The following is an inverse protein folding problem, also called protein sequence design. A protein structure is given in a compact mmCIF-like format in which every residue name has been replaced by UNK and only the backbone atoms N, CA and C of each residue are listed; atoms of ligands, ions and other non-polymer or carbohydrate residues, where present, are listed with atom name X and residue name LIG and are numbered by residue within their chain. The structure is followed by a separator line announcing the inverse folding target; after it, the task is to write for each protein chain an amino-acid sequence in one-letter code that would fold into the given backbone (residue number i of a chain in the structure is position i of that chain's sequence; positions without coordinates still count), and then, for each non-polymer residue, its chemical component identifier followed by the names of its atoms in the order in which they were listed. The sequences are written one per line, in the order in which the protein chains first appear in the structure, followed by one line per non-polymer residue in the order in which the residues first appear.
data_IF_773051634545
#
_entry.id   IF_773051634545
#
_cell.length_a   1.000
_cell.length_b   1.000
_cell.length_c   1.000
_cell.angle_alpha   90.00
_cell.angle_beta   90.00
_cell.angle_gamma   90.00
#
_symmetry.space_group_name_H-M   'P 1'
#
loop_
_entity.id
_entity.type
_entity.pdbx_description
1 polymer ?
#
# COMPACT_ATOMS: atom_id res chain seq x y z
N UNK A 1 12.26 19.11 5.50
CA UNK A 1 12.37 18.60 3.75
C UNK A 1 11.71 19.28 2.84
N UNK A 2 12.28 19.88 1.61
CA UNK A 2 11.47 20.19 0.64
C UNK A 2 11.27 18.87 -0.11
N UNK A 3 11.65 17.94 -0.23
CA UNK A 3 11.68 16.86 -0.94
C UNK A 3 11.50 15.55 -0.16
N UNK A 4 10.89 14.22 -0.32
CA UNK A 4 11.16 12.56 0.30
C UNK A 4 12.42 12.67 0.24
N UNK A 5 13.33 12.31 1.50
CA UNK A 5 14.90 11.57 0.93
C UNK A 5 15.14 10.64 0.26
N UNK A 6 15.99 10.17 -0.33
CA UNK A 6 15.75 9.03 -1.27
C UNK A 6 16.20 8.08 -0.37
N UNK A 7 16.39 7.71 0.78
CA UNK A 7 16.79 6.89 1.80
C UNK A 7 15.19 6.08 1.97
N UNK A 8 14.81 7.15 2.42
CA UNK A 8 13.02 7.01 2.48
C UNK A 8 12.52 5.99 0.91
N UNK A 9 13.07 6.87 -0.10
CA UNK A 9 12.01 5.86 -0.80
C UNK A 9 12.65 4.39 -1.12
N UNK A 10 14.00 4.55 -0.86
CA UNK A 10 14.50 2.81 -1.12
C UNK A 10 14.02 2.31 0.12
N UNK A 11 13.70 2.51 1.09
CA UNK A 11 13.50 1.74 2.15
C UNK A 11 11.50 1.48 2.20
N UNK A 12 11.51 2.45 1.20
CA UNK A 12 9.62 2.36 1.46
C UNK A 12 9.07 0.44 0.49
N UNK A 13 9.25 -0.08 -0.10
CA UNK A 13 9.47 -1.73 -0.27
C UNK A 13 9.21 -2.12 0.72
N UNK A 14 9.94 -1.96 1.95
CA UNK A 14 9.47 -3.11 3.03
C UNK A 14 8.78 -2.37 4.65
N UNK A 15 8.39 -1.13 3.78
CA UNK A 15 7.29 -0.91 5.18
C UNK A 15 5.88 -1.17 4.60
N UNK A 16 4.82 -2.08 5.90
CA UNK A 16 3.93 -2.85 5.81
C UNK A 16 2.70 -1.95 6.35
N UNK A 17 3.05 -0.91 7.33
CA UNK A 17 1.86 -0.57 7.99
C UNK A 17 2.44 1.11 7.67
N UNK A 18 1.18 2.12 7.72
CA UNK A 18 1.74 3.40 7.44
C UNK A 18 2.37 3.89 8.73
N UNK A 19 1.94 3.25 9.72
CA UNK A 19 2.72 3.99 11.13
C UNK A 19 4.27 3.75 11.01
N UNK A 20 5.19 2.59 10.13
CA UNK A 20 5.99 2.38 9.95
C UNK A 20 7.33 3.72 9.44
N UNK A 21 6.64 4.17 8.61
CA UNK A 21 6.88 5.69 8.18
C UNK A 21 7.56 6.41 9.10
N UNK A 22 6.88 6.40 10.06
CA UNK A 22 7.38 7.57 11.38
C UNK A 22 8.86 7.17 11.91
N UNK A 23 8.81 5.87 12.13
CA UNK A 23 10.09 5.05 12.05
C UNK A 23 10.95 5.58 11.62
N UNK A 24 10.91 5.44 9.98
CA UNK A 24 12.11 5.87 8.97
C UNK A 24 11.89 7.40 9.26
N UNK A 25 11.28 8.20 9.31
CA UNK A 25 11.42 9.11 9.47
C UNK A 25 12.06 10.02 10.68
N UNK A 26 11.84 9.27 11.70
CA UNK A 26 12.59 9.07 13.01
C UNK A 26 14.18 9.04 12.89
N UNK A 27 14.23 8.18 12.08
CA UNK A 27 15.96 7.73 11.89
C UNK A 27 16.15 8.74 11.09
N UNK A 28 15.63 9.29 10.30
CA UNK A 28 16.43 9.78 9.30
C UNK A 28 16.76 11.47 9.07
N UNK A 29 15.71 11.93 10.48
CA UNK A 29 16.14 13.19 11.24
C UNK A 29 16.66 13.21 12.46
N UNK A 30 17.40 12.03 13.08
CA UNK A 30 18.72 11.93 14.05
C UNK A 30 19.75 12.98 13.59
N UNK A 31 20.76 13.73 14.37
CA UNK A 31 21.67 14.38 14.00
C UNK A 31 22.85 13.53 12.67
N UNK A 32 22.84 12.00 13.89
CA UNK A 32 23.59 11.25 12.76
C UNK A 32 23.56 10.40 11.62
N UNK A 33 22.06 10.87 11.22
CA UNK A 33 21.39 9.96 10.29
C UNK A 33 21.84 8.65 9.99
N UNK A 34 21.19 7.66 10.67
CA UNK A 34 21.72 5.97 10.64
C UNK A 34 21.23 5.48 9.06
N UNK A 35 20.43 6.39 8.60
CA UNK A 35 20.16 5.54 7.12
C UNK A 35 20.83 6.62 6.36
N UNK A 36 21.53 7.12 6.83
CA UNK A 36 22.98 7.49 5.60
C UNK A 36 24.20 6.92 4.57
N UNK A 37 23.62 6.56 3.82
CA UNK A 37 24.57 5.68 2.75
C UNK A 37 24.55 4.40 3.28
N UNK A 38 25.95 3.49 3.85
CA UNK A 38 25.92 2.06 3.72
C UNK A 38 24.62 1.71 4.99
N UNK A 39 24.93 2.24 6.07
CA UNK A 39 23.69 1.85 7.60
C UNK A 39 22.61 2.11 6.59
N UNK A 40 22.19 1.99 5.74
CA UNK A 40 20.98 2.03 5.13
C UNK A 40 20.72 0.11 4.37
N UNK A 41 21.44 -0.35 4.31
CA UNK A 41 21.34 -1.64 3.32
C UNK A 41 21.61 -2.56 5.12
N UNK A 42 22.22 -2.17 5.86
CA UNK A 42 21.96 -3.31 7.48
C UNK A 42 20.83 -2.96 8.16
N UNK A 43 20.12 -1.65 7.77
CA UNK A 43 18.83 -1.32 8.09
C UNK A 43 17.89 -1.76 7.43
N UNK A 44 17.96 -2.43 6.31
CA UNK A 44 16.66 -2.90 5.61
C UNK A 44 16.85 -4.76 5.82
N UNK A 45 18.41 -4.94 5.71
CA UNK A 45 18.30 -6.30 5.88
C UNK A 45 17.90 -6.76 7.24
N UNK A 46 17.80 -5.76 8.40
CA UNK A 46 17.24 -6.33 9.55
C UNK A 46 15.78 -5.77 9.65
N UNK A 47 15.44 -5.27 8.76
CA UNK A 47 14.06 -4.15 8.79
C UNK A 47 13.19 -4.47 9.96
N UNK A 48 12.64 -5.72 10.54
CA UNK A 48 11.62 -6.08 11.25
C UNK A 48 12.36 -5.53 12.79
N UNK A 49 13.50 -5.93 12.83
CA UNK A 49 14.46 -5.86 14.11
C UNK A 49 14.40 -4.43 14.86
N UNK A 50 15.04 -3.41 13.43
CA UNK A 50 15.10 -2.24 13.83
C UNK A 50 13.60 -1.60 13.97
N UNK A 51 12.65 -1.83 13.35
CA UNK A 51 11.46 -1.14 13.61
C UNK A 51 11.20 -1.68 15.01
N UNK A 52 11.34 -2.70 15.74
CA UNK A 52 11.27 -3.01 17.30
C UNK A 52 11.97 -2.09 17.64
N UNK A 53 13.26 -2.74 17.89
CA UNK A 53 14.88 -1.65 18.74
C UNK A 53 13.87 0.42 19.02
N UNK A 54 13.60 0.40 17.65
CA UNK A 54 12.76 1.97 17.50
C UNK A 54 11.73 2.29 18.42
N UNK A 55 10.87 1.24 18.42
CA UNK A 55 9.78 1.07 19.14
C UNK A 55 10.25 1.07 20.62
N UNK A 56 10.98 0.27 21.08
CA UNK A 56 11.49 -0.03 22.52
C UNK A 56 12.44 1.06 23.04
N UNK A 57 13.62 1.50 22.32
CA UNK A 57 14.05 2.69 22.57
C UNK A 57 13.16 3.96 22.93
N UNK A 58 12.03 4.20 22.43
CA UNK A 58 11.55 5.49 22.53
C UNK A 58 10.27 4.93 23.36
N UNK A 59 9.83 3.98 23.40
CA UNK A 59 8.75 3.28 23.95
C UNK A 59 7.21 4.15 23.65
N UNK A 60 6.96 3.66 22.31
CA UNK A 60 6.60 3.78 21.38
C UNK A 60 5.38 2.68 21.17
N UNK A 61 3.64 2.96 20.80
CA UNK A 61 3.44 1.71 20.91
C UNK A 61 2.45 2.25 18.98
N UNK A 62 3.11 0.61 18.58
CA UNK A 62 2.53 0.95 16.84
C UNK A 62 0.88 1.98 16.89
N UNK A 63 0.11 1.27 17.38
CA UNK A 63 -1.14 2.14 17.53
C UNK A 63 -1.55 3.36 17.72
N UNK A 64 -0.66 3.62 18.70
CA UNK A 64 -0.58 5.86 19.29
C UNK A 64 -0.02 6.06 17.72
N UNK A 65 1.46 5.58 16.88
CA UNK A 65 2.01 6.48 15.88
C UNK A 65 0.87 6.22 15.33
N UNK A 66 0.03 5.04 14.20
CA UNK A 66 -0.73 4.88 13.75
C UNK A 66 -2.04 6.17 13.84
N UNK A 67 -2.13 6.67 14.80
CA UNK A 67 -3.60 7.46 15.45
C UNK A 67 -2.58 9.08 14.79
N UNK A 68 -1.59 9.19 15.60
CA UNK A 68 -0.37 10.58 15.48
C UNK A 68 -0.61 10.68 13.60
N UNK A 69 -0.42 9.64 13.24
CA UNK A 69 0.11 9.50 11.42
C UNK A 69 -1.66 10.26 11.43
N UNK A 70 -2.41 9.59 11.83
CA UNK A 70 -4.28 10.25 10.96
C UNK A 70 -4.48 11.59 11.28
N UNK A 71 -3.66 11.84 12.54
CA UNK A 71 -4.20 13.38 13.34
C UNK A 71 -3.05 14.13 12.45
N UNK A 72 -2.08 13.77 12.12
CA UNK A 72 -1.41 15.07 10.89
C UNK A 72 -1.94 15.01 9.62
N UNK A 73 -2.74 13.75 8.99
CA UNK A 73 -3.28 14.15 7.61
C UNK A 73 -4.37 14.87 7.82
N UNK A 74 -5.37 14.51 8.90
CA UNK A 74 -6.57 15.50 9.98
C UNK A 74 -6.31 16.76 9.36
N UNK A 75 -5.23 17.04 10.25
CA UNK A 75 -4.69 18.21 10.27
C UNK A 75 -4.29 19.28 9.09
N UNK A 76 -3.36 18.43 8.02
CA UNK A 76 -3.27 19.19 7.09
C UNK A 76 -4.51 19.11 5.52
N UNK A 77 -5.14 18.14 6.17
CA UNK A 77 -6.73 18.23 5.60
C UNK A 77 -7.34 19.57 6.01
N UNK A 78 -7.40 19.92 7.14
CA UNK A 78 -8.43 20.95 7.47
C UNK A 78 -7.60 22.53 7.26
N UNK A 79 -6.48 22.19 7.48
CA UNK A 79 -5.95 23.38 7.08
C UNK A 79 -5.94 23.88 5.64
N UNK A 80 -5.38 22.90 4.44
CA UNK A 80 -5.49 23.24 3.21
C UNK A 80 -5.33 21.57 2.52
N UNK A 81 -6.58 21.30 2.13
CA UNK A 81 -7.50 19.90 1.45
C UNK A 81 -6.54 20.63 0.08
N UNK A 82 -6.58 21.24 -0.75
CA UNK A 82 -6.03 21.18 -1.67
C UNK A 82 -4.34 20.80 -2.07
N UNK A 83 -3.66 21.60 -0.86
CA UNK A 83 -2.39 21.36 -0.67
C UNK A 83 -1.90 19.60 -0.68
N UNK A 84 -3.08 19.34 0.42
CA UNK A 84 -2.87 17.62 0.81
C UNK A 84 -2.93 16.94 -0.30
N UNK A 85 -4.12 17.42 -0.93
CA UNK A 85 -4.50 16.73 -2.54
C UNK A 85 -3.15 16.19 -3.31
N UNK A 86 -2.23 17.32 -3.59
CA UNK A 86 -1.35 17.55 -4.64
C UNK A 86 -0.17 16.84 -4.36
N UNK A 87 -0.08 16.33 -3.15
CA UNK A 87 0.39 15.53 -2.48
C UNK A 87 0.47 13.42 -2.92
N UNK A 88 -0.56 13.61 -3.97
CA UNK A 88 -0.55 12.29 -4.53
C UNK A 88 -1.05 12.20 -6.05
N UNK A 89 -0.02 11.67 -6.05
CA UNK A 89 0.12 11.56 -7.75
C UNK A 89 -0.81 9.85 -7.86
N UNK A 90 -1.95 9.98 -9.10
CA UNK A 90 -2.23 8.68 -9.43
C UNK A 90 -1.75 8.21 -10.69
N UNK A 91 -1.74 6.83 -10.39
CA UNK A 91 -1.54 6.22 -12.09
C UNK A 91 -2.49 6.54 -12.92
N UNK A 92 -2.63 7.28 -13.80
CA UNK A 92 -3.69 7.54 -15.23
C UNK A 92 -3.58 6.04 -15.68
N UNK A 93 -3.11 5.52 -15.93
CA UNK A 93 -3.41 4.16 -16.61
C UNK A 93 -4.49 3.36 -15.38
N UNK A 94 -4.24 3.37 -14.39
CA UNK A 94 -4.93 2.98 -13.20
C UNK A 94 -6.49 3.31 -12.69
N UNK A 95 -6.45 4.73 -13.07
CA UNK A 95 -7.71 5.95 -13.28
C UNK A 95 -8.80 5.44 -14.53
N UNK A 96 -7.79 4.87 -15.60
CA UNK A 96 -8.85 4.82 -16.68
C UNK A 96 -8.97 3.00 -17.00
N UNK A 97 -8.13 2.27 -16.03
CA UNK A 97 -8.67 0.92 -15.77
C UNK A 97 -9.90 0.99 -15.28
N UNK A 98 -10.27 1.78 -14.11
CA UNK A 98 -11.20 1.63 -13.05
C UNK A 98 -12.23 2.18 -13.51
N UNK A 99 -12.23 3.27 -14.25
CA UNK A 99 -13.38 3.58 -15.38
C UNK A 99 -13.94 2.98 -15.90
N UNK A 100 -12.98 2.00 -16.81
CA UNK A 100 -13.63 1.09 -17.68
C UNK A 100 -14.48 -0.16 -17.12
N UNK A 101 -13.59 -0.53 -16.03
CA UNK A 101 -14.62 -1.78 -15.55
C UNK A 101 -15.81 -1.13 -14.86
N UNK A 102 -16.29 -0.03 -14.45
CA UNK A 102 -17.16 0.65 -14.27
C UNK A 102 -17.99 0.40 -15.27
N UNK A 103 -18.13 0.80 -16.64
CA UNK A 103 -18.74 1.16 -17.80
C UNK A 103 -19.28 -0.26 -17.76
N UNK A 104 -18.11 -1.39 -17.70
CA UNK A 104 -18.98 -2.93 -17.82
C UNK A 104 -19.26 -3.32 -16.64
N UNK A 105 -19.77 -2.60 -15.64
CA UNK A 105 -20.50 -3.00 -14.48
C UNK A 105 -19.70 -3.99 -13.46
N UNK A 106 -18.51 -3.95 -13.91
CA UNK A 106 -17.54 -4.67 -12.95
C UNK A 106 -17.21 -3.99 -11.70
N UNK A 107 -17.61 -4.47 -10.58
CA UNK A 107 -17.42 -3.53 -9.23
C UNK A 107 -15.90 -4.14 -9.05
N UNK A 108 -15.51 -2.47 -8.41
CA UNK A 108 -14.37 -2.58 -7.92
C UNK A 108 -13.82 -2.18 -6.53
N UNK A 109 -12.95 -3.03 -5.98
CA UNK A 109 -12.82 -2.54 -4.27
C UNK A 109 -11.37 -1.59 -4.43
N UNK A 110 -11.20 -1.06 -2.97
CA UNK A 110 -10.29 -0.89 -2.53
C UNK A 110 -9.79 -1.49 -1.05
N UNK A 111 -8.63 -2.01 -1.24
CA UNK A 111 -8.43 -2.93 0.06
C UNK A 111 -6.82 -1.59 0.41
N UNK A 112 -6.99 -0.79 1.93
CA UNK A 112 -5.58 0.07 1.96
C UNK A 112 -5.56 -0.29 3.17
N UNK A 113 -3.68 -0.20 3.43
CA UNK A 113 -3.48 0.22 4.61
C UNK A 113 -3.39 1.33 5.15
N UNK A 114 -4.46 2.71 4.55
CA UNK A 114 -4.34 4.00 4.57
C UNK A 114 -6.09 3.78 5.66
N UNK A 115 -6.22 4.94 6.47
CA UNK A 115 -7.43 4.91 6.59
C UNK A 115 -8.41 4.94 6.09
N UNK A 116 -9.67 4.34 6.00
CA UNK A 116 -11.03 4.51 5.21
C UNK A 116 -11.36 6.08 4.58
N UNK A 117 -11.39 7.07 5.17
CA UNK A 117 -11.63 8.30 5.46
C UNK A 117 -10.81 9.18 4.33
N UNK A 118 -9.44 8.55 4.56
CA UNK A 118 -8.50 9.46 3.96
C UNK A 118 -8.49 8.84 2.59
N UNK A 119 -8.51 7.62 2.04
CA UNK A 119 -8.49 6.81 1.03
C UNK A 119 -10.13 7.55 -0.58
N UNK A 120 -10.59 7.51 0.58
CA UNK A 120 -12.22 7.73 -0.16
C UNK A 120 -12.00 9.59 -0.62
N UNK A 121 -11.57 10.10 0.31
CA UNK A 121 -11.13 11.80 -0.07
C UNK A 121 -10.18 11.93 -1.43
N UNK A 122 -8.93 10.98 -1.33
CA UNK A 122 -8.31 10.58 -2.63
C UNK A 122 -8.93 9.97 -3.76
N UNK A 123 -9.93 9.01 -3.56
CA UNK A 123 -10.25 8.18 -4.56
C UNK A 123 -11.77 9.23 -5.21
N UNK A 124 -12.15 10.21 -4.28
CA UNK A 124 -12.99 11.11 -5.31
C UNK A 124 -12.68 12.09 -5.61
N UNK A 125 -11.43 12.70 -4.80
CA UNK A 125 -10.87 13.62 -5.85
C UNK A 125 -10.72 13.43 -7.48
N UNK A 126 -10.16 12.45 -7.77
CA UNK A 126 -9.49 11.57 -8.81
C UNK A 126 -11.11 11.34 -9.45
N UNK A 127 -12.05 11.45 -9.35
CA UNK A 127 -13.30 10.76 -10.01
C UNK A 127 -13.43 8.87 -10.15
N UNK A 128 -12.60 8.36 -9.22
CA UNK A 128 -12.91 7.14 -8.77
C UNK A 128 -13.68 7.04 -7.71
N UNK A 129 -14.81 5.76 -7.90
CA UNK A 129 -15.48 5.23 -6.94
C UNK A 129 -15.75 3.60 -7.13
N UNK A 130 -14.92 3.51 -6.16
CA UNK A 130 -15.37 2.00 -6.26
C UNK A 130 -16.67 1.62 -5.62
N UNK A 131 -16.62 0.44 -5.54
CA UNK A 131 -18.07 -0.33 -4.97
C UNK A 131 -18.17 -0.62 -3.09
N UNK A 132 -16.71 -1.05 -2.69
CA UNK A 132 -15.82 -0.94 -1.44
C UNK A 132 -14.85 -0.21 -1.31
N UNK A 133 -14.70 0.46 -0.27
CA UNK A 133 -13.69 0.88 0.34
C UNK A 133 -12.81 0.62 1.95
N UNK A 134 -12.13 -0.63 1.61
CA UNK A 134 -11.24 -0.76 3.46
C UNK A 134 -9.91 -0.25 3.60
N UNK A 135 -10.02 0.60 4.98
CA UNK A 135 -9.16 0.86 5.12
C UNK A 135 -8.42 -0.14 6.81
N UNK A 136 -7.30 0.43 6.95
CA UNK A 136 -6.33 -0.54 7.79
C UNK A 136 -7.85 -1.00 9.26
N UNK A 137 -8.20 -0.36 9.69
CA UNK A 137 -9.41 -0.33 10.46
C UNK A 137 -10.48 -1.23 10.22
N UNK A 138 -10.56 -2.12 9.06
CA UNK A 138 -11.44 -2.98 8.51
C UNK A 138 -11.25 -4.18 8.59
N UNK A 139 -9.63 -4.60 8.92
CA UNK A 139 -9.19 -5.82 9.15
C UNK A 139 -7.60 -5.80 8.30
N UNK A 140 -6.99 -7.42 8.08
CA UNK A 140 -6.24 -7.94 7.49
C UNK A 140 -6.91 -8.00 6.28
N UNK A 141 -6.19 -7.29 5.08
CA UNK A 141 -5.88 -7.56 3.44
C UNK A 141 -6.88 -9.20 2.99
N UNK A 142 -6.25 -10.33 3.79
CA UNK A 142 -7.05 -11.91 3.91
C UNK A 142 -8.62 -11.96 4.06
N UNK A 143 -8.82 -11.05 5.43
CA UNK A 143 -10.06 -11.63 6.02
C UNK A 143 -11.17 -11.08 5.15
N UNK A 144 -10.27 -9.86 4.51
CA UNK A 144 -11.69 -8.82 3.96
C UNK A 144 -11.87 -9.95 2.44
N UNK A 145 -10.79 -9.98 1.90
CA UNK A 145 -10.75 -11.02 0.60
C UNK A 145 -11.99 -12.25 1.05
N UNK A 146 -11.71 -13.18 1.89
CA UNK A 146 -12.57 -13.97 2.62
C UNK A 146 -13.97 -13.57 2.65
N UNK A 147 -14.15 -12.45 3.20
CA UNK A 147 -15.70 -11.62 3.35
C UNK A 147 -16.03 -11.77 2.22
N UNK A 148 -15.79 -11.46 0.72
CA UNK A 148 -15.89 -10.72 -0.56
C UNK A 148 -16.21 -12.17 -1.06
N UNK A 149 -15.12 -13.19 -0.96
CA UNK A 149 -15.28 -14.49 -1.63
C UNK A 149 -16.62 -14.99 -1.43
N UNK A 150 -17.13 -14.81 0.08
CA UNK A 150 -18.85 -15.41 0.06
C UNK A 150 -19.87 -14.90 -0.66
N UNK A 151 -19.51 -13.52 -1.60
CA UNK A 151 -20.55 -13.26 -2.04
C UNK A 151 -20.30 -12.85 -2.82
N UNK A 152 -18.88 -12.36 -3.68
CA UNK A 152 -18.60 -12.23 -4.71
C UNK A 152 -17.61 -12.68 -5.61
N UNK A 153 -17.50 -13.67 -6.76
CA UNK A 153 -16.54 -13.96 -7.70
C UNK A 153 -15.93 -13.01 -7.79
N UNK A 154 -14.62 -13.08 -7.10
CA UNK A 154 -13.23 -12.33 -7.30
C UNK A 154 -12.54 -12.12 -8.60
N UNK A 155 -12.54 -11.33 -9.84
CA UNK A 155 -11.97 -11.70 -11.20
C UNK A 155 -10.59 -11.44 -10.53
N UNK A 156 -9.87 -10.92 -10.38
CA UNK A 156 -8.68 -10.22 -9.64
C UNK A 156 -8.47 -9.80 -8.89
N UNK A 157 -7.16 -9.96 -7.82
CA UNK A 157 -6.42 -8.99 -6.76
C UNK A 157 -5.40 -8.23 -7.09
N UNK A 158 -5.19 -7.29 -7.24
CA UNK A 158 -4.56 -6.38 -8.05
C UNK A 158 -3.23 -5.64 -6.85
N UNK A 159 -2.13 -6.14 -6.33
CA UNK A 159 -1.25 -5.62 -5.26
C UNK A 159 0.10 -5.36 -5.59
N UNK A 160 0.65 -4.49 -4.65
CA UNK A 160 2.15 -4.50 -4.90
C UNK A 160 3.15 -4.80 -4.36
N UNK A 161 2.62 -5.85 -3.25
CA UNK A 161 3.52 -6.73 -1.94
C UNK A 161 3.12 -8.25 -2.45
N UNK A 162 4.21 -8.68 -2.92
CA UNK A 162 4.27 -9.97 -3.32
C UNK A 162 3.71 -10.87 -1.67
N UNK A 163 4.12 -10.83 -0.41
CA UNK A 163 4.21 -11.29 0.28
C UNK A 163 2.21 -11.60 0.99
N UNK A 164 1.44 -10.32 0.76
CA UNK A 164 0.23 -9.92 0.74
C UNK A 164 -0.29 -11.15 -0.56
N UNK A 165 0.08 -11.85 -1.80
CA UNK A 165 -0.10 -12.33 -2.66
C UNK A 165 -0.08 -13.82 -2.25
N UNK A 166 1.00 -14.16 -2.16
CA UNK A 166 1.53 -15.56 -1.26
C UNK A 166 0.50 -15.32 -0.21
N UNK A 167 0.31 -14.97 0.66
CA UNK A 167 -0.58 -14.83 1.51
C UNK A 167 -2.05 -15.53 1.13
N UNK A 168 -2.80 -15.01 0.56
CA UNK A 168 -4.32 -15.36 -0.60
C UNK A 168 -3.91 -16.15 -0.99
N UNK A 169 -3.04 -16.75 -1.79
CA UNK A 169 -2.74 -18.10 -2.60
C UNK A 169 -2.34 -19.20 -1.64
N UNK A 170 -2.28 -19.03 -0.46
CA UNK A 170 -2.13 -20.22 0.66
C UNK A 170 -2.98 -20.33 1.61
N UNK A 171 -4.26 -19.30 1.45
CA UNK A 171 -5.13 -19.41 2.53
C UNK A 171 -6.28 -20.57 1.51
N UNK A 172 -7.27 -21.17 2.00
CA UNK A 172 -7.77 -22.21 1.35
C UNK A 172 -9.17 -21.39 1.16
N UNK A 173 -9.68 -20.28 1.30
CA UNK A 173 -10.93 -20.24 0.94
C UNK A 173 -10.92 -18.76 -0.33
N UNK A 174 -9.62 -18.19 -0.56
CA UNK A 174 -9.19 -17.19 -1.43
C UNK A 174 -7.74 -17.68 -2.30
N UNK A 175 -7.32 -18.79 -2.19
CA UNK A 175 -6.29 -19.48 -2.98
C UNK A 175 -6.92 -19.28 -4.52
N UNK A 176 -8.13 -19.66 -4.90
CA UNK A 176 -8.66 -19.65 -6.30
C UNK A 176 -8.51 -18.19 -7.24
N UNK A 177 -8.88 -16.94 -6.31
CA UNK A 177 -8.47 -15.98 -6.43
C UNK A 177 -7.67 -15.34 -7.59
N UNK A 178 -7.48 -14.77 -8.51
CA UNK A 178 -6.39 -14.77 -9.53
C UNK A 178 -5.72 -13.32 -9.46
N UNK A 179 -4.07 -13.94 -8.85
CA UNK A 179 -3.16 -12.81 -8.18
C UNK A 179 -2.37 -12.07 -9.32
N UNK A 180 -2.43 -10.62 -8.88
CA UNK A 180 -1.36 -10.13 -9.73
C UNK A 180 -0.40 -8.87 -9.23
N UNK A 181 0.92 -9.14 -9.44
CA UNK A 181 1.47 -8.44 -8.60
C UNK A 181 2.15 -6.74 -9.31
N UNK A 182 1.23 -5.87 -9.00
CA UNK A 182 1.83 -4.71 -9.50
C UNK A 182 3.55 -3.79 -9.69
N UNK A 183 3.60 -4.36 -11.14
CA UNK A 183 5.37 -3.95 -11.26
C UNK A 183 5.24 -2.34 -10.92
N UNK A 184 4.32 -1.33 -10.55
CA UNK A 184 4.66 0.19 -10.28
C UNK A 184 4.56 0.55 -9.48
N UNK A 185 4.12 -0.33 -8.54
CA UNK A 185 4.22 -0.02 -6.94
C UNK A 185 5.62 -0.25 -6.26
N UNK A 186 5.60 -0.23 -4.98
CA UNK A 186 6.34 -0.30 -3.70
C UNK A 186 6.95 -2.09 -3.58
N UNK A 187 7.57 -1.91 -5.36
CA UNK A 187 7.96 -3.80 -4.96
C UNK A 187 10.16 -3.73 -4.46
N UNK A 188 10.53 -4.51 -4.09
CA UNK A 188 11.29 -4.93 -3.45
C UNK A 188 12.16 -5.36 -4.84
N UNK A 189 13.22 -5.45 -5.85
CA UNK A 189 13.72 -5.47 -6.65
C UNK A 189 14.01 -7.08 -6.55
N UNK A 190 13.72 -8.09 -5.76
CA UNK A 190 13.72 -9.28 -5.83
C UNK A 190 12.13 -9.79 -5.76
N UNK A 191 11.27 -8.89 -5.71
CA UNK A 191 9.84 -9.44 -5.78
C UNK A 191 9.22 -9.77 -6.94
N UNK A 192 10.17 -9.11 -8.55
CA UNK A 192 10.12 -9.43 -9.65
C UNK A 192 10.67 -10.53 -10.23
N UNK A 193 10.89 -11.45 -9.55
CA UNK A 193 11.56 -12.33 -9.66
C UNK A 193 11.10 -13.68 -8.79
N UNK A 194 11.23 -15.13 -9.69
CA UNK A 194 10.73 -16.58 -8.67
C UNK A 194 8.95 -16.37 -7.89
N UNK A 195 8.35 -15.87 -8.78
CA UNK A 195 6.92 -15.60 -8.89
C UNK A 195 6.50 -16.89 -8.66
N UNK A 196 5.77 -17.40 -7.86
CA UNK A 196 4.86 -18.56 -8.53
C UNK A 196 4.40 -18.69 -9.36
N UNK A 197 4.06 -19.84 -9.89
CA UNK A 197 3.30 -20.05 -11.39
C UNK A 197 1.44 -18.89 -10.78
N UNK A 198 1.13 -19.12 -10.45
CA UNK A 198 -0.44 -18.50 -9.88
C UNK A 198 -0.27 -16.89 -8.89
N UNK A 199 0.90 -16.47 -9.50
CA UNK A 199 1.11 -14.81 -9.30
C UNK A 199 1.95 -14.41 -10.38
N UNK A 200 0.92 -13.50 -11.48
CA UNK A 200 1.46 -12.84 -12.79
C UNK A 200 2.36 -11.35 -12.41
N UNK A 201 2.89 -11.24 -12.70
CA UNK A 201 3.54 -9.63 -12.96
C UNK A 201 2.52 -9.34 -13.96
N UNK A 202 2.00 -7.87 -13.47
CA UNK A 202 1.32 -7.14 -14.36
C UNK A 202 1.85 -5.98 -14.32
N UNK A 203 2.27 -5.46 -15.80
CA UNK A 203 2.46 -3.80 -16.01
C UNK A 203 1.82 -2.53 -16.03
N UNK A 204 1.66 -1.66 -15.94
CA UNK A 204 0.91 -0.67 -16.24
C UNK A 204 -0.03 -0.71 -17.51
N UNK A 205 0.97 -0.96 -18.58
CA UNK A 205 0.79 -0.96 -20.19
C UNK A 205 -0.26 -2.03 -20.56
N UNK A 206 -0.37 -3.05 -19.72
CA UNK A 206 -0.64 -4.44 -20.09
C UNK A 206 -2.35 -4.60 -19.06
N UNK A 207 -2.78 -3.37 -18.37
CA UNK A 207 -3.62 -3.27 -17.44
C UNK A 207 -5.14 -3.44 -18.31
N UNK A 208 -4.97 -3.04 -19.43
CA UNK A 208 -6.21 -3.00 -20.86
C UNK A 208 -6.48 -4.52 -21.00
N UNK A 209 -5.44 -5.30 -20.80
CA UNK A 209 -5.53 -6.71 -21.46
C UNK A 209 -6.53 -7.60 -20.15
N UNK A 210 -6.76 -6.93 -19.41
CA UNK A 210 -7.60 -7.33 -18.08
C UNK A 210 -9.00 -6.97 -18.23
N UNK A 211 -9.29 -6.27 -18.83
CA UNK A 211 -10.36 -5.28 -19.76
C UNK A 211 -11.27 -6.60 -20.47
N UNK A 212 -10.41 -7.34 -21.21
CA UNK A 212 -10.34 -8.25 -22.52
C UNK A 212 -11.11 -9.31 -22.38
N UNK A 213 -10.74 -9.98 -20.68
CA UNK A 213 -11.55 -10.95 -20.02
C UNK A 213 -13.12 -10.95 -20.01
#
# INVERSE_FOLDING_TARGET
YKRVPNSFKEIRPWVKYGWEMILIVHEIIKIENPLKNDNKDDFINNYHQNCQRILNENSWIAEDLQKMLDQSRKYQIDKDFKSWINLHNPFFEVMLFMKELRKREIKTGVITTKGKIFAEKILKQFNIYPEFIFGYESGTKIKIAEKLTQTYEILGFIEDRKKTLIDIKQNLETSHIPCFLADWGYLKKSDRYNLSNDIKLLKLVNLKELVAI
#
